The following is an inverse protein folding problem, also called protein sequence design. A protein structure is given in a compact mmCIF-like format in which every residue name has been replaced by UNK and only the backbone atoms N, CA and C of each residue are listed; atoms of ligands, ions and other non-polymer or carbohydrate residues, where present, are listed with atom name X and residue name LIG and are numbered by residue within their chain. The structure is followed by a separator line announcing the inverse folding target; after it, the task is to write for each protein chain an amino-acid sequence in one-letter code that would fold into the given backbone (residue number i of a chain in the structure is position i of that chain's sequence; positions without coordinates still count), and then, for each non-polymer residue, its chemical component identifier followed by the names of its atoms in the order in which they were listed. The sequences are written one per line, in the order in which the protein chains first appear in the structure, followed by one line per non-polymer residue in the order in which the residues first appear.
data_IF_044445715981
#
_entry.id   IF_044445715981
#
_cell.length_a   1.000
_cell.length_b   1.000
_cell.length_c   1.000
_cell.angle_alpha   90.00
_cell.angle_beta   90.00
_cell.angle_gamma   90.00
#
_symmetry.space_group_name_H-M   'P 1'
#
loop_
_entity.id
_entity.type
_entity.pdbx_description
1 polymer ?
#
# COMPACT_ATOMS: atom_id res chain seq x y z
N UNK A 1 0.21 -0.75 -16.92
CA UNK A 1 -0.45 0.12 -15.56
C UNK A 1 -1.48 -0.46 -15.06
N UNK A 2 -1.46 -1.52 -13.98
CA UNK A 2 -2.69 -2.25 -13.82
C UNK A 2 -3.34 -1.48 -12.23
N UNK A 3 -4.50 -1.85 -11.56
CA UNK A 3 -4.95 -1.81 -10.47
C UNK A 3 -5.06 -2.91 -9.22
N UNK A 4 -4.06 -2.55 -8.47
CA UNK A 4 -4.34 -3.69 -7.47
C UNK A 4 -4.49 -3.72 -5.84
N UNK A 5 -4.86 -4.65 -5.57
CA UNK A 5 -5.40 -4.56 -3.96
C UNK A 5 -4.69 -5.66 -3.52
N UNK A 6 -3.81 -4.64 -2.41
CA UNK A 6 -2.40 -5.24 -1.62
C UNK A 6 -2.79 -5.37 -0.52
N UNK A 7 -2.81 -6.36 -0.19
CA UNK A 7 -3.00 -6.43 1.10
C UNK A 7 -1.48 -7.18 1.99
N UNK A 8 -1.39 -6.58 3.38
CA UNK A 8 -0.40 -7.15 4.27
C UNK A 8 0.57 -5.70 3.59
N UNK A 9 0.31 -4.77 4.62
CA UNK A 9 1.83 -3.44 4.69
C UNK A 9 2.84 -3.65 5.36
N UNK A 10 2.81 -4.82 6.07
CA UNK A 10 3.76 -4.81 7.20
C UNK A 10 5.52 -4.88 6.74
N UNK A 11 6.37 -5.29 7.69
CA UNK A 11 8.00 -5.05 7.38
C UNK A 11 7.89 -5.40 6.22
N UNK A 12 7.31 -6.16 5.16
CA UNK A 12 8.11 -7.14 3.97
C UNK A 12 6.76 -6.34 3.05
N UNK A 13 5.92 -6.28 3.23
CA UNK A 13 4.36 -5.88 2.22
C UNK A 13 4.61 -4.36 1.72
N UNK A 14 5.63 -3.54 2.81
CA UNK A 14 5.53 -1.99 2.16
C UNK A 14 6.76 -2.15 1.14
N UNK A 15 7.88 -2.12 1.26
CA UNK A 15 8.88 -2.17 0.43
C UNK A 15 8.08 -3.17 -0.97
N UNK A 16 7.33 -3.87 -0.76
CA UNK A 16 6.73 -4.37 -2.28
C UNK A 16 5.67 -3.74 -2.84
N UNK A 17 5.02 -2.92 -1.93
CA UNK A 17 3.51 -1.96 -2.22
C UNK A 17 4.57 -1.08 -2.96
N UNK A 18 5.07 -0.18 -2.22
CA UNK A 18 6.30 1.06 -3.12
C UNK A 18 6.47 0.45 -4.42
N UNK A 19 7.20 -0.31 -4.35
CA UNK A 19 8.06 -1.17 -5.59
C UNK A 19 6.95 -1.16 -6.50
N UNK A 20 5.57 -1.58 -6.40
CA UNK A 20 4.49 -2.01 -7.55
C UNK A 20 4.16 -0.23 -7.86
N UNK A 21 3.47 0.49 -7.16
CA UNK A 21 3.51 2.17 -7.18
C UNK A 21 4.98 2.84 -7.95
N UNK A 22 6.10 2.61 -7.94
CA UNK A 22 7.01 2.87 -8.64
C UNK A 22 7.31 2.41 -9.95
N UNK A 23 6.80 1.19 -9.99
CA UNK A 23 6.00 0.75 -11.80
C UNK A 23 5.05 1.12 -12.09
N UNK A 24 4.62 2.14 -11.61
CA UNK A 24 3.40 3.14 -12.30
C UNK A 24 2.29 1.97 -12.46
N UNK A 25 1.86 1.42 -11.25
CA UNK A 25 0.93 0.78 -10.93
C UNK A 25 -0.07 1.89 -9.86
N UNK A 26 -1.42 1.35 -10.24
CA UNK A 26 -2.63 2.00 -9.02
C UNK A 26 -3.11 0.84 -7.97
N UNK A 27 -2.31 1.04 -6.61
CA UNK A 27 -2.17 0.42 -5.65
C UNK A 27 -2.87 0.90 -4.25
N UNK A 28 -4.31 0.26 -4.05
CA UNK A 28 -4.77 0.65 -2.97
C UNK A 28 -4.46 -0.77 -1.80
N UNK A 29 -4.68 -0.69 -0.47
CA UNK A 29 -4.29 -1.49 0.61
C UNK A 29 -5.17 -1.82 1.84
N UNK A 30 -4.96 -3.10 2.08
CA UNK A 30 -5.93 -3.62 2.88
C UNK A 30 -4.70 -4.01 4.29
N UNK A 31 -4.84 -3.51 5.42
CA UNK A 31 -3.88 -4.49 6.84
C UNK A 31 -4.34 -3.76 7.89
N UNK A 32 -5.71 -4.77 8.77
CA UNK A 32 -5.77 -4.35 10.03
C UNK A 32 -4.89 -3.79 10.89
N UNK A 33 -3.89 -4.33 10.87
CA UNK A 33 -2.13 -4.13 11.71
C UNK A 33 -1.38 -3.37 11.62
N UNK A 34 -1.61 -2.72 10.08
CA UNK A 34 -0.52 -1.73 9.43
C UNK A 34 -0.20 -0.22 10.60
N UNK A 35 1.00 -0.56 10.49
CA UNK A 35 1.60 0.64 11.40
C UNK A 35 1.59 1.95 10.99
N UNK A 36 1.30 3.13 12.09
CA UNK A 36 0.64 4.11 11.56
C UNK A 36 1.37 5.11 10.25
N UNK A 37 2.88 4.95 10.41
CA UNK A 37 3.71 4.92 9.73
C UNK A 37 4.10 4.33 8.04
N UNK A 38 3.41 3.63 7.92
CA UNK A 38 3.32 2.61 6.62
C UNK A 38 2.55 3.27 5.69
N UNK A 39 1.55 3.44 6.89
CA UNK A 39 -0.42 3.90 6.31
C UNK A 39 -0.21 5.74 6.09
N UNK A 40 0.51 6.09 6.35
CA UNK A 40 0.71 7.66 5.90
C UNK A 40 1.54 7.86 4.73
N UNK A 41 2.75 7.01 4.70
CA UNK A 41 3.67 6.88 3.70
C UNK A 41 3.07 6.56 2.39
N UNK A 42 2.49 5.09 2.43
CA UNK A 42 1.44 4.84 1.30
C UNK A 42 0.50 5.82 0.87
N UNK A 43 -0.41 6.38 1.59
CA UNK A 43 -1.11 7.71 1.78
C UNK A 43 -0.54 8.95 1.29
N UNK A 44 0.67 9.17 1.43
CA UNK A 44 1.56 10.49 0.64
C UNK A 44 1.95 9.99 -1.26
N UNK A 45 1.72 8.40 -1.22
CA UNK A 45 2.53 8.30 -2.91
C UNK A 45 0.74 7.79 -3.27
N UNK A 46 -0.20 8.32 -2.84
CA UNK A 46 -1.70 7.92 -3.29
C UNK A 46 -2.84 6.69 -3.29
N UNK A 47 -2.05 6.15 -2.46
CA UNK A 47 -2.67 4.75 -2.27
C UNK A 47 -4.00 4.78 -1.30
N UNK A 48 -4.86 4.35 -1.52
CA UNK A 48 -5.95 4.78 -0.33
C UNK A 48 -5.89 3.20 0.24
N UNK A 49 -6.35 3.07 1.59
CA UNK A 49 -6.29 2.06 2.89
C UNK A 49 -8.08 1.84 2.77
N UNK A 50 -8.42 0.55 2.30
CA UNK A 50 -9.67 0.18 2.28
C UNK A 50 -9.96 -0.20 3.91
N UNK A 51 -10.86 0.02 4.33
CA UNK A 51 -11.38 0.01 6.23
C UNK A 51 -12.75 -1.19 5.24
N UNK A 52 -12.83 -2.15 6.00
CA UNK A 52 -13.69 -3.48 5.99
C UNK A 52 -14.55 -3.47 6.96
#
# INVERSE_FOLDING_TARGET
MASILFIGVGTMGYPMATNLIKNKHNLNFYDPYAIEKNIKNLNSLGCVKIES
#
